data_IF_211889622336
#
_entry.id   IF_211889622336
#
_cell.length_a   1.000
_cell.length_b   1.000
_cell.length_c   1.000
_cell.angle_alpha   90.00
_cell.angle_beta   90.00
_cell.angle_gamma   90.00
#
_symmetry.space_group_name_H-M   'P 1'
#
loop_
_entity.id
_entity.type
_entity.pdbx_description
1 polymer ?
#
# COMPACT_ATOMS: atom_id res chain seq x y z
N UNK A 1 -18.77 -3.14 -6.96
CA UNK A 1 -19.77 -4.26 -7.29
C UNK A 1 -19.67 -3.61 -9.07
N UNK A 2 -19.46 -2.75 -9.19
CA UNK A 2 -19.57 -2.37 -10.51
C UNK A 2 -19.69 -3.22 -11.57
N UNK A 3 -17.91 -3.75 -11.79
CA UNK A 3 -17.93 -4.54 -12.68
C UNK A 3 -18.22 -5.72 -12.95
N UNK A 4 -18.48 -6.16 -11.86
CA UNK A 4 -19.49 -7.41 -11.75
C UNK A 4 -20.83 -7.66 -11.84
N UNK A 5 -21.47 -6.06 -11.72
CA UNK A 5 -22.74 -5.98 -11.74
C UNK A 5 -23.28 -5.48 -13.50
N UNK A 6 -22.26 -5.39 -14.48
CA UNK A 6 -22.17 -5.28 -15.44
C UNK A 6 -22.38 -3.88 -15.78
N UNK A 7 -21.92 -2.63 -14.57
CA UNK A 7 -22.33 -1.78 -14.84
C UNK A 7 -21.01 -0.95 -15.21
N UNK A 8 -20.04 -1.24 -15.23
CA UNK A 8 -18.53 -0.97 -15.96
C UNK A 8 -18.33 -2.08 -16.64
N UNK A 9 -17.34 -2.45 -17.88
CA UNK A 9 -16.75 -3.27 -17.97
C UNK A 9 -15.20 -3.83 -17.43
N UNK A 10 -14.55 -2.71 -17.06
CA UNK A 10 -13.36 -2.99 -16.89
C UNK A 10 -13.03 -2.10 -15.31
N UNK A 11 -12.36 -2.31 -14.21
CA UNK A 11 -11.76 -1.37 -13.31
C UNK A 11 -10.66 -1.62 -12.97
N UNK A 12 -9.78 -1.26 -11.83
CA UNK A 12 -9.29 -0.87 -11.81
C UNK A 12 -9.40 -1.27 -10.06
N UNK A 13 -8.61 -1.92 -8.92
CA UNK A 13 -8.35 -1.92 -7.71
C UNK A 13 -7.43 -2.89 -7.39
N UNK A 14 -6.97 -2.56 -6.01
CA UNK A 14 -5.57 -3.44 -5.02
C UNK A 14 -5.91 -4.55 -4.67
N UNK A 15 -5.21 -5.06 -5.18
CA UNK A 15 -4.79 -6.72 -5.35
C UNK A 15 -5.15 -7.41 -3.97
N UNK A 16 -5.09 -6.72 -2.57
CA UNK A 16 -5.04 -7.68 -1.58
C UNK A 16 -6.64 -7.07 -1.59
N UNK A 17 -7.34 -6.21 -1.93
CA UNK A 17 -8.67 -6.11 -1.16
C UNK A 17 -9.70 -6.89 -2.16
N UNK A 18 -9.04 -7.15 -3.32
CA UNK A 18 -9.73 -7.97 -4.43
C UNK A 18 -9.56 -9.37 -4.46
N UNK A 19 -8.63 -9.81 -3.67
CA UNK A 19 -8.46 -11.01 -3.13
C UNK A 19 -9.08 -11.44 -1.93
N UNK A 20 -9.47 -10.45 -0.40
CA UNK A 20 -9.99 -10.20 0.32
C UNK A 20 -11.51 -10.74 0.15
N UNK A 21 -12.16 -9.75 -0.98
CA UNK A 21 -13.65 -9.61 -1.69
C UNK A 21 -13.98 -11.35 -2.34
N UNK A 22 -13.09 -11.95 -2.84
CA UNK A 22 -13.44 -13.08 -3.36
C UNK A 22 -12.89 -14.24 -2.49
N UNK A 23 -12.16 -14.30 -2.06
CA UNK A 23 -12.47 -14.94 -0.61
C UNK A 23 -13.60 -15.26 0.64
N UNK A 24 -14.03 -13.38 0.95
CA UNK A 24 -15.20 -13.39 1.11
C UNK A 24 -16.39 -14.31 0.56
N UNK A 25 -16.72 -14.60 -0.65
CA UNK A 25 -17.66 -14.65 -1.43
C UNK A 25 -18.43 -12.75 -2.00
N UNK A 26 -17.83 -12.24 -2.24
CA UNK A 26 -18.51 -10.76 -2.12
C UNK A 26 -18.32 -10.56 -3.91
N UNK A 27 -16.87 -10.69 -4.64
CA UNK A 27 -16.72 -11.46 -5.44
C UNK A 27 -16.99 -12.59 -6.05
N UNK A 28 -17.59 -12.78 -6.95
CA UNK A 28 -17.71 -14.29 -7.91
C UNK A 28 -16.54 -14.45 -9.33
N UNK A 29 -15.76 -15.29 -8.79
CA UNK A 29 -14.15 -15.08 -9.81
C UNK A 29 -14.62 -15.35 -11.07
N UNK A 30 -15.77 -16.15 -10.94
CA UNK A 30 -16.50 -16.72 -12.73
C UNK A 30 -17.26 -15.47 -13.28
N UNK A 31 -17.26 -14.19 -12.64
CA UNK A 31 -17.57 -12.82 -13.53
C UNK A 31 -17.20 -11.74 -13.63
N UNK A 32 -15.95 -11.63 -12.93
CA UNK A 32 -14.73 -11.11 -12.19
C UNK A 32 -13.64 -11.92 -13.06
N UNK A 33 -12.69 -11.87 -13.91
CA UNK A 33 -11.53 -12.10 -14.25
C UNK A 33 -10.20 -11.18 -13.66
N UNK A 34 -9.25 -11.57 -13.55
CA UNK A 34 -7.90 -10.62 -13.49
C UNK A 34 -7.15 -10.50 -14.45
N UNK A 35 -7.35 -9.24 -15.12
CA UNK A 35 -6.49 -8.91 -16.43
C UNK A 35 -4.96 -8.78 -16.39
N UNK A 36 -4.86 -8.07 -15.41
CA UNK A 36 -2.95 -8.09 -15.54
C UNK A 36 -3.11 -7.22 -13.72
N UNK A 37 -1.84 -7.58 -13.62
CA UNK A 37 -1.53 -6.85 -12.46
C UNK A 37 -0.25 -5.64 -12.63
N UNK A 38 -0.59 -4.71 -11.68
CA UNK A 38 0.68 -3.64 -11.72
C UNK A 38 2.09 -4.34 -11.96
N UNK A 39 3.37 -3.79 -11.74
CA UNK A 39 4.63 -3.78 -10.62
C UNK A 39 4.43 -3.00 -9.73
N UNK A 40 5.02 -3.77 -9.03
CA UNK A 40 5.16 -3.57 -7.24
C UNK A 40 4.98 -2.01 -7.30
N UNK A 41 4.43 -1.51 -6.16
CA UNK A 41 4.52 -0.24 -5.73
C UNK A 41 5.09 -0.03 -4.18
N UNK A 42 6.00 0.81 -3.66
CA UNK A 42 6.08 1.16 -2.48
C UNK A 42 5.03 1.38 -1.77
N UNK A 43 5.12 0.48 -0.35
CA UNK A 43 4.28 0.05 0.15
C UNK A 43 4.10 1.64 1.01
N UNK A 44 2.94 1.80 1.89
CA UNK A 44 2.76 2.88 2.49
C UNK A 44 3.74 3.63 3.65
N UNK A 45 4.51 4.52 3.54
CA UNK A 45 5.73 5.17 4.67
C UNK A 45 4.96 5.19 5.88
N UNK A 46 5.68 4.65 7.03
CA UNK A 46 5.83 5.69 8.52
C UNK A 46 6.57 6.57 7.91
N UNK A 47 6.11 7.94 8.67
CA UNK A 47 7.12 9.05 8.49
C UNK A 47 7.57 10.29 9.89
N UNK A 48 8.14 10.73 10.67
CA UNK A 48 8.63 11.51 11.34
C UNK A 48 8.61 13.04 10.64
N UNK A 49 8.98 13.73 12.06
CA UNK A 49 8.59 15.44 11.50
C UNK A 49 10.57 15.34 11.47
N UNK A 50 11.12 16.30 10.14
CA UNK A 50 13.11 16.46 10.15
C UNK A 50 13.18 17.37 11.66
N UNK A 51 12.39 17.92 12.31
CA UNK A 51 13.21 19.07 12.98
C UNK A 51 12.96 18.12 14.68
N UNK A 52 12.81 16.65 14.41
CA UNK A 52 13.27 15.95 16.00
C UNK A 52 14.81 15.96 16.11
N UNK A 53 14.87 15.60 17.31
CA UNK A 53 16.61 15.77 17.46
C UNK A 53 16.76 14.14 17.52
N UNK A 54 18.15 14.18 16.63
CA UNK A 54 18.64 12.92 15.93
C UNK A 54 18.54 11.51 16.69
N UNK A 55 18.88 11.76 18.35
CA UNK A 55 18.66 10.83 18.91
C UNK A 55 17.40 10.25 19.24
N UNK A 56 16.11 10.85 19.40
CA UNK A 56 14.93 10.70 19.77
C UNK A 56 14.65 9.60 17.85
N UNK A 57 14.71 10.46 16.91
CA UNK A 57 14.86 9.83 15.52
C UNK A 57 15.50 8.33 14.77
N UNK A 58 16.38 8.31 15.76
CA UNK A 58 17.29 7.10 15.98
C UNK A 58 16.56 5.85 16.57
N UNK A 59 15.91 6.60 17.79
CA UNK A 59 15.37 5.53 18.89
C UNK A 59 14.07 4.94 18.68
N UNK A 60 13.23 5.98 17.21
CA UNK A 60 12.22 5.38 16.65
C UNK A 60 12.00 4.76 15.73
N UNK A 61 13.06 5.04 15.30
CA UNK A 61 13.71 3.79 13.73
C UNK A 61 14.00 2.57 14.06
N UNK A 62 14.73 2.53 15.60
CA UNK A 62 14.68 1.29 15.64
C UNK A 62 14.00 0.51 16.80
N UNK A 63 12.91 1.22 17.17
CA UNK A 63 12.10 0.63 17.91
C UNK A 63 10.72 -0.01 16.76
N UNK A 64 10.52 0.58 15.41
CA UNK A 64 9.66 0.38 14.41
C UNK A 64 10.86 -1.43 13.17
N UNK A 65 12.04 -0.72 13.75
CA UNK A 65 12.73 -2.15 13.14
C UNK A 65 12.83 -3.36 14.07
N UNK A 66 12.94 -2.99 15.13
CA UNK A 66 12.82 -4.33 16.42
C UNK A 66 12.21 -4.96 16.55
N UNK A 67 10.10 -4.23 15.87
CA UNK A 67 9.78 -4.67 16.74
C UNK A 67 9.22 -6.18 16.11
N UNK A 68 9.22 -7.05 17.06
CA UNK A 68 8.68 -8.27 16.90
C UNK A 68 7.11 -8.91 17.61
N UNK A 69 6.36 -7.78 18.20
CA UNK A 69 5.62 -8.41 18.99
C UNK A 69 3.87 -8.94 17.83
N UNK A 70 4.10 -10.20 18.08
CA UNK A 70 2.89 -10.58 17.23
C UNK A 70 1.60 -9.63 17.47
N UNK A 71 1.14 -9.45 18.62
CA UNK A 71 -0.31 -8.72 19.19
C UNK A 71 -0.29 -6.99 17.73
N UNK A 72 0.98 -6.51 18.01
CA UNK A 72 0.66 -5.57 17.55
C UNK A 72 0.84 -5.88 15.96
N UNK A 73 1.83 -6.66 15.53
CA UNK A 73 1.94 -6.58 14.15
C UNK A 73 0.62 -7.34 13.15
N UNK A 74 -0.40 -8.10 13.82
CA UNK A 74 -1.40 -9.04 14.02
C UNK A 74 -2.25 -7.72 13.13
N UNK A 75 -2.40 -6.46 13.93
CA UNK A 75 -3.29 -5.26 13.52
C UNK A 75 -2.66 -4.78 12.34
N UNK A 76 -1.36 -4.81 11.74
CA UNK A 76 -1.07 -4.87 10.45
C UNK A 76 -1.12 -5.31 9.42
N UNK A 77 -1.33 -6.72 9.78
CA UNK A 77 -1.02 -7.95 8.94
C UNK A 77 0.32 -7.76 7.82
N UNK A 78 1.30 -7.61 9.01
CA UNK A 78 2.56 -7.79 8.56
C UNK A 78 3.71 -8.46 9.51
N UNK A 79 4.81 -8.62 9.27
CA UNK A 79 6.00 -9.96 9.78
C UNK A 79 6.89 -8.50 10.53
N UNK A 80 6.42 -7.39 10.16
CA UNK A 80 7.71 -6.70 10.85
C UNK A 80 7.25 -5.12 9.55
N UNK A 81 8.70 -4.25 10.40
CA UNK A 81 8.58 -3.08 9.28
C UNK A 81 10.38 -3.11 8.87
N UNK A 82 10.23 -2.49 7.76
CA UNK A 82 11.52 -2.91 6.96
C UNK A 82 11.93 -0.97 6.84
N UNK A 83 13.46 -1.09 6.65
CA UNK A 83 13.98 0.85 6.25
C UNK A 83 13.17 1.15 5.33
N UNK A 84 12.92 2.52 4.74
CA UNK A 84 12.71 2.83 3.55
C UNK A 84 13.92 4.26 3.06
N UNK A 85 13.43 4.51 2.00
CA UNK A 85 13.85 6.22 1.60
C UNK A 85 13.15 6.42 0.90
N UNK A 86 13.08 8.30 0.54
CA UNK A 86 12.34 8.83 -0.09
C UNK A 86 12.35 8.85 -1.85
N UNK A 87 13.78 7.78 -1.79
CA UNK A 87 13.52 7.90 -3.76
C UNK A 87 13.21 7.06 -4.27
N UNK A 88 12.82 5.84 -3.17
CA UNK A 88 11.51 4.58 -3.49
C UNK A 88 10.65 4.56 -3.29
N UNK A 89 10.06 6.36 -3.10
CA UNK A 89 8.69 6.56 -4.13
C UNK A 89 9.02 7.51 -5.55
N UNK A 90 10.01 7.84 -5.80
CA UNK A 90 9.88 8.31 -7.19
C UNK A 90 9.14 7.68 -8.26
N UNK A 91 8.85 6.25 -8.26
CA UNK A 91 7.93 5.85 -8.75
C UNK A 91 6.60 6.27 -8.92
N UNK A 92 6.38 6.80 -7.90
CA UNK A 92 4.54 7.45 -7.49
C UNK A 92 4.58 8.58 -8.33
N UNK A 93 5.86 9.73 -8.10
CA UNK A 93 6.27 10.92 -8.65
C UNK A 93 6.15 11.05 -10.02
N UNK A 94 6.69 10.49 -10.82
CA UNK A 94 7.04 10.03 -12.28
C UNK A 94 5.20 9.36 -12.37
N UNK A 95 4.75 8.69 -12.20
CA UNK A 95 3.21 8.35 -12.62
C UNK A 95 2.34 9.62 -12.11
N UNK A 96 2.34 10.34 -11.14
CA UNK A 96 2.13 11.80 -11.00
C UNK A 96 1.90 12.50 -12.40
N UNK A 97 3.17 12.47 -12.61
CA UNK A 97 3.70 13.42 -13.85
C UNK A 97 2.86 12.91 -15.26
N UNK A 98 2.83 11.85 -15.26
CA UNK A 98 1.82 10.71 -16.36
C UNK A 98 0.90 11.30 -16.77
N UNK A 99 0.44 10.97 -15.40
CA UNK A 99 -1.26 11.32 -15.24
C UNK A 99 -2.09 12.48 -15.32
N UNK A 100 -1.07 13.23 -14.65
CA UNK A 100 -0.88 14.90 -14.65
C UNK A 100 -1.64 15.48 -14.06
N UNK A 101 -1.54 14.96 -12.64
CA UNK A 101 -1.71 15.25 -11.05
C UNK A 101 -1.25 16.45 -10.44
N UNK A 102 -1.71 17.08 -9.64
CA UNK A 102 -1.47 18.46 -9.19
C UNK A 102 -0.66 17.65 -7.39
N UNK A 103 0.83 17.65 -7.06
CA UNK A 103 1.03 16.72 -6.09
C UNK A 103 1.58 17.65 -5.18
N UNK A 104 1.02 19.12 -5.24
CA UNK A 104 1.30 20.05 -4.20
C UNK A 104 0.33 20.22 -3.25
N UNK A 105 -1.09 19.78 -3.34
CA UNK A 105 -2.50 19.88 -2.65
C UNK A 105 -2.13 19.22 -1.54
#
# INVERSE_FOLDING_TARGET
MQVQNGNAQIGGLSLPIYNSMVARGTIDPKKVIALAESDPFPQYPWTMRSDLDTSLKEAITKAFIDLKDEKVLASFKADGFAPIDDKAYDVVRELGKVLNLDLSQ
#
